data_IF_136268418124
#
_entry.id   IF_136268418124
#
_cell.length_a   1.000
_cell.length_b   1.000
_cell.length_c   1.000
_cell.angle_alpha   90.00
_cell.angle_beta   90.00
_cell.angle_gamma   90.00
#
_symmetry.space_group_name_H-M   'P 1'
#
loop_
_entity.id
_entity.type
_entity.pdbx_description
1 polymer ?
#
# COMPACT_ATOMS: atom_id res chain seq x y z
N UNK A 1 13.57 32.41 13.88
CA UNK A 1 13.64 31.11 14.58
C UNK A 1 12.47 30.76 14.61
N UNK A 2 11.61 30.21 14.01
CA UNK A 2 10.31 29.85 13.42
C UNK A 2 10.26 28.52 13.28
N UNK A 3 11.42 27.37 14.16
CA UNK A 3 10.59 25.72 13.49
C UNK A 3 9.14 25.44 13.53
N UNK A 4 8.20 25.79 14.01
CA UNK A 4 6.76 25.80 14.02
C UNK A 4 6.06 26.15 12.65
N UNK A 5 7.04 26.87 11.91
CA UNK A 5 6.34 27.61 10.64
C UNK A 5 6.89 26.51 9.40
N UNK A 6 8.17 25.92 9.63
CA UNK A 6 8.57 24.81 8.47
C UNK A 6 7.70 23.75 8.56
N UNK A 7 7.05 23.58 10.08
CA UNK A 7 6.23 21.77 10.09
C UNK A 7 4.91 22.75 9.49
N UNK A 8 4.45 23.40 9.50
CA UNK A 8 2.55 23.76 8.98
C UNK A 8 3.11 24.02 7.66
N UNK A 9 4.41 24.77 6.75
CA UNK A 9 4.44 24.26 5.20
C UNK A 9 5.07 23.22 4.90
N UNK A 10 4.23 22.80 5.24
CA UNK A 10 4.65 21.09 4.40
C UNK A 10 4.17 21.03 2.88
N UNK A 11 5.79 21.89 2.34
CA UNK A 11 5.40 21.67 1.07
C UNK A 11 5.68 20.84 0.32
N UNK A 12 5.51 20.56 -1.08
CA UNK A 12 6.03 19.53 -1.78
C UNK A 12 8.15 19.23 -1.77
N UNK A 13 8.49 20.37 -1.35
CA UNK A 13 9.44 20.20 -0.95
C UNK A 13 10.64 19.36 -0.05
N UNK A 14 9.45 19.63 1.14
CA UNK A 14 9.87 19.03 2.26
C UNK A 14 9.85 17.10 2.25
N UNK A 15 8.93 16.75 1.38
CA UNK A 15 8.36 15.58 1.67
C UNK A 15 9.54 15.11 0.23
N UNK A 16 9.81 15.88 -0.45
CA UNK A 16 10.60 15.35 -1.98
C UNK A 16 12.15 15.50 -0.99
N UNK A 17 12.59 15.95 0.09
CA UNK A 17 14.10 16.09 0.80
C UNK A 17 13.60 14.80 1.62
N UNK A 18 12.84 14.76 2.24
CA UNK A 18 12.82 13.44 3.21
C UNK A 18 12.67 12.43 2.08
N UNK A 19 11.92 11.78 0.93
CA UNK A 19 12.50 10.96 -0.08
C UNK A 19 13.64 10.87 -0.14
N UNK A 20 14.37 12.39 -0.80
CA UNK A 20 16.02 11.63 -0.88
C UNK A 20 16.54 11.02 0.17
N UNK A 21 16.63 11.14 1.48
CA UNK A 21 17.55 11.09 2.38
C UNK A 21 16.81 9.64 2.84
N UNK A 22 15.44 8.81 2.74
CA UNK A 22 14.91 7.31 2.61
C UNK A 22 15.87 6.80 1.47
N UNK A 23 15.73 7.29 0.24
CA UNK A 23 16.77 6.94 -0.99
C UNK A 23 18.06 6.42 -0.78
N UNK A 24 18.63 7.38 0.00
CA UNK A 24 20.13 7.50 0.27
C UNK A 24 20.31 6.50 1.49
N UNK A 25 19.18 6.34 2.60
CA UNK A 25 19.73 5.56 3.31
C UNK A 25 19.35 4.03 3.30
N UNK A 26 18.31 3.64 2.13
CA UNK A 26 17.67 2.41 1.64
C UNK A 26 18.10 1.96 0.73
N UNK A 27 18.67 3.13 -0.16
CA UNK A 27 19.18 2.91 -1.60
C UNK A 27 17.52 2.79 -2.30
N UNK A 28 17.73 3.07 -3.95
CA UNK A 28 16.78 3.49 -4.48
C UNK A 28 16.50 2.23 -5.14
N UNK A 29 16.61 0.90 -4.96
CA UNK A 29 16.48 0.06 -5.42
C UNK A 29 14.71 -0.92 -4.11
N UNK A 30 15.77 -0.75 -2.48
CA UNK A 30 14.67 -1.25 -1.36
C UNK A 30 13.18 -0.73 -1.84
N UNK A 31 12.82 0.33 -1.78
CA UNK A 31 12.28 1.07 -1.87
C UNK A 31 10.46 0.45 -2.76
N UNK A 32 11.08 0.40 -4.22
CA UNK A 32 10.39 -0.47 -5.49
C UNK A 32 10.08 -1.57 -4.88
N UNK A 33 11.10 -2.68 -4.42
CA UNK A 33 11.13 -4.09 -4.03
C UNK A 33 10.19 -4.27 -3.06
N UNK A 34 10.48 -3.41 -1.83
CA UNK A 34 9.28 -3.60 -0.88
C UNK A 34 7.99 -3.09 -1.39
N UNK A 35 7.33 -2.30 -1.90
CA UNK A 35 6.19 -1.58 -2.72
C UNK A 35 6.07 -3.25 -2.94
N UNK A 36 6.54 -4.06 -4.54
CA UNK A 36 6.07 -4.72 -5.39
C UNK A 36 6.12 -6.47 -4.27
N UNK A 37 6.71 -6.47 -3.02
CA UNK A 37 6.39 -7.28 -2.36
C UNK A 37 4.82 -7.08 -1.90
N UNK A 38 4.80 -6.30 -1.12
CA UNK A 38 4.01 -5.82 -0.42
C UNK A 38 2.67 -5.54 -1.07
N UNK A 39 2.89 -4.96 -2.48
CA UNK A 39 1.83 -4.54 -3.53
C UNK A 39 1.02 -6.52 -4.01
N UNK A 40 2.02 -7.57 -4.27
CA UNK A 40 1.47 -8.72 -4.67
C UNK A 40 0.63 -9.51 -3.38
N UNK A 41 0.94 -9.30 -1.82
CA UNK A 41 0.33 -9.54 -0.95
C UNK A 41 -0.80 -9.08 -0.51
N UNK A 42 -1.16 -7.76 -0.79
CA UNK A 42 -2.07 -6.88 -0.49
C UNK A 42 -3.27 -7.61 -1.79
N UNK A 43 -2.42 -7.61 -3.02
CA UNK A 43 -3.63 -8.11 -4.29
C UNK A 43 -3.80 -9.67 -4.09
N UNK A 44 -3.55 -10.48 -3.33
CA UNK A 44 -3.45 -12.12 -3.00
C UNK A 44 -4.30 -12.09 -1.93
N UNK A 45 -4.60 -11.37 -1.12
CA UNK A 45 -4.99 -10.84 0.21
C UNK A 45 -7.00 -10.49 -0.50
N UNK A 46 -6.87 -9.44 -1.25
CA UNK A 46 -7.77 -9.28 -1.53
C UNK A 46 -8.69 -10.30 -2.66
N UNK A 47 -8.07 -11.13 -3.29
CA UNK A 47 -8.28 -11.75 -4.50
C UNK A 47 -9.26 -12.98 -3.36
N UNK A 48 -8.11 -13.84 -2.47
CA UNK A 48 -8.57 -14.63 -1.63
C UNK A 48 -10.12 -14.54 -0.88
N UNK A 49 -10.09 -12.85 -0.52
CA UNK A 49 -11.29 -12.45 0.10
C UNK A 49 -12.49 -12.23 -1.01
N UNK A 50 -12.30 -12.21 -2.03
CA UNK A 50 -13.08 -12.04 -3.26
C UNK A 50 -13.45 -13.34 -3.70
N UNK A 51 -13.30 -14.56 -3.55
CA UNK A 51 -13.38 -15.80 -4.13
C UNK A 51 -13.70 -16.57 -2.78
N UNK A 52 -13.86 -15.95 -1.74
CA UNK A 52 -14.75 -16.05 -0.17
C UNK A 52 -16.11 -15.47 -0.56
N UNK A 53 -16.24 -14.70 -0.92
CA UNK A 53 -17.89 -13.53 -1.48
C UNK A 53 -18.20 -14.29 -2.46
N UNK A 54 -17.50 -15.47 -3.45
CA UNK A 54 -17.95 -15.83 -4.68
C UNK A 54 -18.67 -17.19 -4.49
N UNK A 55 -18.73 -17.78 -3.28
CA UNK A 55 -19.27 -19.26 -2.97
C UNK A 55 -20.88 -19.34 -3.47
N UNK A 56 -21.28 -20.14 -4.46
CA UNK A 56 -22.21 -19.70 -5.43
C UNK A 56 -23.71 -19.77 -4.17
N UNK A 57 -23.97 -19.43 -3.92
CA UNK A 57 -25.55 -19.56 -3.19
C UNK A 57 -26.64 -20.36 -4.23
N UNK A 58 -25.96 -21.70 -4.88
CA UNK A 58 -26.75 -22.45 -5.45
C UNK A 58 -26.32 -23.98 -5.20
N UNK A 59 -27.21 -23.93 -4.03
CA UNK A 59 -27.00 -25.26 -3.58
C UNK A 59 -28.44 -25.52 -2.67
N UNK A 60 -29.56 -24.90 -3.13
CA UNK A 60 -30.92 -25.70 -2.49
C UNK A 60 -32.40 -25.53 -3.62
N UNK A 61 -32.38 -26.20 -4.98
CA UNK A 61 -33.45 -26.79 -4.98
C UNK A 61 -33.35 -27.54 -6.25
N UNK A 62 -33.16 -28.87 -5.86
CA UNK A 62 -33.59 -29.80 -6.78
C UNK A 62 -33.57 -31.15 -5.91
N UNK A 63 -34.80 -30.90 -5.19
CA UNK A 63 -35.52 -32.43 -4.80
C UNK A 63 -36.85 -32.14 -3.96
N UNK A 64 -37.92 -33.19 -4.17
CA UNK A 64 -39.26 -33.46 -4.05
C UNK A 64 -40.10 -32.56 -4.29
#
# INVERSE_FOLDING_TARGET
MNNLAIILQLSITHVLIVLVILLLLFGGKKIPELMRGMGSGIKEFKDAVKEEDKKPENQDNKQA
#
